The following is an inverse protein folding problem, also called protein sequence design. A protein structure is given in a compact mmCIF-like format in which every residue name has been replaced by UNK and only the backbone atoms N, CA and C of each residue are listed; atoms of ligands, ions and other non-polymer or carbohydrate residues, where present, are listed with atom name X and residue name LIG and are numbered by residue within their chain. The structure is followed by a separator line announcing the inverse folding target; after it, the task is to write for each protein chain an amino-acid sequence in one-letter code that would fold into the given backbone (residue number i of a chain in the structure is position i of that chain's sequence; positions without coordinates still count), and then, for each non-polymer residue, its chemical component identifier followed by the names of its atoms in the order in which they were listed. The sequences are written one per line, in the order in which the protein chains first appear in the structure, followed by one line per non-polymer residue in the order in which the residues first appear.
data_IF_722189694894
#
_entry.id   IF_722189694894
#
_cell.length_a   1.000
_cell.length_b   1.000
_cell.length_c   1.000
_cell.angle_alpha   90.00
_cell.angle_beta   90.00
_cell.angle_gamma   90.00
#
_symmetry.space_group_name_H-M   'P 1'
#
loop_
_entity.id
_entity.type
_entity.pdbx_description
1 polymer ?
#
# COMPACT_ATOMS: atom_id res chain seq x y z
N UNK A 1 6.77 17.33 -44.12
CA UNK A 1 7.07 15.79 -43.72
C UNK A 1 8.14 16.23 -42.71
N UNK A 2 8.50 16.21 -41.51
CA UNK A 2 9.83 15.86 -41.05
C UNK A 2 9.42 14.94 -39.59
N UNK A 3 10.06 13.56 -39.92
CA UNK A 3 9.74 12.61 -38.55
C UNK A 3 11.08 12.80 -38.06
N UNK A 4 10.90 13.76 -36.81
CA UNK A 4 12.10 13.59 -36.06
C UNK A 4 12.06 12.55 -34.97
N UNK A 5 12.63 11.43 -35.39
CA UNK A 5 13.45 10.88 -34.57
C UNK A 5 12.82 10.13 -33.05
N UNK A 6 11.65 9.74 -33.04
CA UNK A 6 11.33 8.83 -31.60
C UNK A 6 12.06 7.61 -31.54
N UNK A 7 13.46 7.41 -31.53
CA UNK A 7 14.36 6.42 -31.42
C UNK A 7 15.74 6.61 -30.00
N UNK A 8 14.98 6.87 -29.15
CA UNK A 8 15.80 6.36 -27.98
C UNK A 8 15.37 6.92 -26.26
N UNK A 9 14.94 5.75 -25.92
CA UNK A 9 14.31 5.66 -24.76
C UNK A 9 14.76 4.64 -24.00
N UNK A 10 15.81 4.65 -23.28
CA UNK A 10 16.92 3.51 -22.90
C UNK A 10 15.46 2.67 -21.95
N UNK A 11 15.51 1.83 -22.37
CA UNK A 11 14.84 0.03 -21.78
C UNK A 11 15.65 0.06 -20.44
N UNK A 12 15.18 0.30 -19.52
CA UNK A 12 16.25 -0.05 -18.09
C UNK A 12 15.61 -1.29 -17.84
N UNK A 13 16.72 -2.41 -17.90
CA UNK A 13 16.09 -4.08 -17.48
C UNK A 13 16.32 -3.85 -15.85
N UNK A 14 15.49 -4.45 -15.59
CA UNK A 14 15.27 -4.59 -13.72
C UNK A 14 15.85 -6.18 -14.14
N UNK A 15 17.30 -6.34 -13.19
CA UNK A 15 18.00 -7.71 -12.95
C UNK A 15 17.04 -8.43 -12.89
N UNK A 16 16.90 -9.20 -13.22
CA UNK A 16 16.54 -10.45 -13.32
C UNK A 16 17.04 -11.61 -13.10
N UNK A 17 17.40 -11.79 -11.68
CA UNK A 17 18.03 -12.52 -10.31
C UNK A 17 16.82 -12.98 -10.26
N UNK A 18 16.41 -14.03 -10.40
CA UNK A 18 14.91 -15.10 -10.19
C UNK A 18 15.12 -15.51 -8.99
N UNK A 19 15.78 -14.97 -7.70
CA UNK A 19 15.37 -14.68 -6.27
C UNK A 19 13.92 -14.31 -6.07
N UNK A 20 12.99 -14.53 -5.92
CA UNK A 20 11.84 -13.88 -5.57
C UNK A 20 11.85 -12.80 -4.48
N UNK A 21 11.63 -11.68 -4.99
CA UNK A 21 12.54 -11.12 -4.23
C UNK A 21 11.43 -10.28 -3.08
N UNK A 22 11.08 -10.78 -2.01
CA UNK A 22 9.99 -10.54 -0.91
C UNK A 22 10.45 -8.86 -0.65
N UNK A 23 9.16 -8.28 -0.36
CA UNK A 23 8.67 -7.13 -0.50
C UNK A 23 8.72 -6.67 1.54
N UNK A 24 10.15 -6.97 2.14
CA UNK A 24 10.20 -6.76 3.86
C UNK A 24 8.98 -5.78 3.89
N UNK A 25 8.57 -4.87 3.75
CA UNK A 25 7.19 -3.87 3.85
C UNK A 25 5.83 -4.60 3.81
N UNK A 26 6.09 -5.42 3.16
CA UNK A 26 4.74 -6.55 2.89
C UNK A 26 4.52 -7.45 3.67
N UNK A 27 5.54 -7.86 3.80
CA UNK A 27 5.73 -9.17 5.33
C UNK A 27 5.43 -8.62 6.63
N UNK A 28 5.79 -7.23 6.41
CA UNK A 28 5.76 -6.44 8.02
C UNK A 28 4.28 -6.23 8.20
N UNK A 29 3.72 -5.70 7.23
CA UNK A 29 1.84 -5.03 7.10
C UNK A 29 1.66 -6.23 7.73
N UNK A 30 1.47 -7.36 6.95
CA UNK A 30 0.50 -8.51 7.28
C UNK A 30 0.68 -8.67 8.44
N UNK A 31 1.78 -9.17 9.23
CA UNK A 31 2.30 -9.25 10.55
C UNK A 31 1.58 -8.25 11.69
N UNK A 32 1.79 -7.03 11.42
CA UNK A 32 1.69 -5.88 12.09
C UNK A 32 -0.24 -6.02 12.29
N UNK A 33 -0.64 -6.07 10.50
CA UNK A 33 -2.35 -6.13 10.47
C UNK A 33 -2.75 -6.83 11.39
N UNK A 34 -2.52 -7.88 12.21
CA UNK A 34 -2.79 -9.30 12.91
C UNK A 34 -2.64 -8.72 14.24
N UNK A 35 -2.32 -7.53 14.66
CA UNK A 35 -2.32 -7.04 16.18
C UNK A 35 -4.26 -6.63 16.34
N UNK A 36 -4.41 -6.78 17.10
CA UNK A 36 -6.13 -6.29 17.51
C UNK A 36 -6.63 -5.03 17.48
N UNK A 37 -5.47 -3.95 17.70
CA UNK A 37 -5.82 -2.88 17.64
C UNK A 37 -5.79 -2.14 16.03
N UNK A 38 -5.12 -2.68 15.43
CA UNK A 38 -5.17 -2.48 14.06
C UNK A 38 -6.24 -3.17 12.87
N UNK A 39 -6.39 -4.36 13.25
CA UNK A 39 -7.04 -5.33 13.27
C UNK A 39 -8.37 -4.32 13.49
N UNK A 40 -8.85 -3.83 14.33
CA UNK A 40 -10.24 -3.06 14.72
C UNK A 40 -10.08 -1.79 13.72
N UNK A 41 -9.72 -1.07 13.67
CA UNK A 41 -8.92 -0.14 12.96
C UNK A 41 -9.70 -0.48 11.32
N UNK A 42 -8.80 -1.45 10.54
CA UNK A 42 -9.51 -1.86 9.46
C UNK A 42 -10.61 -2.28 9.38
N UNK A 43 -11.44 -3.00 10.22
CA UNK A 43 -12.77 -3.37 10.44
C UNK A 43 -13.37 -2.40 10.29
N UNK A 44 -13.39 -1.20 10.72
CA UNK A 44 -13.79 0.13 10.78
C UNK A 44 -13.28 0.76 9.47
N UNK A 45 -12.56 0.74 8.98
CA UNK A 45 -12.56 1.40 7.22
C UNK A 45 -12.86 0.51 6.40
N UNK A 46 -13.42 -1.28 6.68
CA UNK A 46 -14.12 -1.74 6.00
C UNK A 46 -15.25 -1.34 5.91
N UNK A 47 -15.99 -1.16 7.04
CA UNK A 47 -17.54 -1.07 7.45
C UNK A 47 -17.80 0.36 6.49
N UNK A 48 -17.22 1.54 6.70
CA UNK A 48 -17.27 2.57 5.59
C UNK A 48 -16.80 2.06 4.16
N UNK A 49 -16.15 1.41 3.75
CA UNK A 49 -15.75 1.00 2.60
C UNK A 49 -17.51 0.68 1.94
N UNK A 50 -17.99 -0.66 2.82
CA UNK A 50 -19.36 -0.95 2.62
C UNK A 50 -20.69 -0.45 2.24
N UNK A 51 -20.72 1.00 2.90
CA UNK A 51 -21.34 1.96 3.11
C UNK A 51 -21.43 2.95 1.99
N UNK A 52 -20.34 3.34 2.06
CA UNK A 52 -19.74 4.18 0.68
C UNK A 52 -20.29 3.33 -0.68
N UNK A 53 -19.80 2.23 -0.64
CA UNK A 53 -20.32 1.37 -2.36
C UNK A 53 -21.51 1.01 -2.15
N UNK A 54 -22.44 0.70 -0.89
CA UNK A 54 -24.14 0.68 -0.88
C UNK A 54 -24.56 2.15 -1.27
N UNK A 55 -23.95 3.04 -1.61
CA UNK A 55 -24.64 4.39 -2.04
C UNK A 55 -24.54 4.87 -3.35
N UNK A 56 -25.89 5.06 -4.04
CA UNK A 56 -25.44 5.54 -5.24
C UNK A 56 -25.39 6.75 -5.41
N UNK A 57 -25.70 7.91 -4.31
CA UNK A 57 -24.78 9.21 -4.54
C UNK A 57 -24.41 9.79 -3.08
N UNK A 58 -23.46 9.66 -2.74
CA UNK A 58 -22.87 9.98 -1.94
C UNK A 58 -21.20 10.99 -1.96
N UNK A 59 -21.28 11.83 -0.84
CA UNK A 59 -20.53 13.01 -0.74
C UNK A 59 -19.46 12.29 0.41
N UNK A 60 -19.64 11.33 0.85
CA UNK A 60 -18.92 10.70 1.82
C UNK A 60 -17.79 9.87 1.56
N UNK A 61 -16.41 9.81 2.15
CA UNK A 61 -15.16 9.33 1.97
C UNK A 61 -14.83 8.69 3.41
N UNK A 62 -13.71 7.52 2.81
CA UNK A 62 -13.40 6.48 4.20
C UNK A 62 -11.75 7.43 4.13
N UNK A 63 -11.43 8.64 4.16
CA UNK A 63 -10.43 8.89 4.71
C UNK A 63 -9.76 9.53 5.69
N UNK A 64 -10.85 9.34 6.85
CA UNK A 64 -10.06 9.45 8.31
C UNK A 64 -10.21 8.38 8.55
N UNK A 65 -10.83 7.43 8.60
CA UNK A 65 -10.65 5.53 9.13
C UNK A 65 -9.56 4.85 7.82
N UNK A 66 -9.21 5.31 6.68
CA UNK A 66 -8.02 5.03 6.21
C UNK A 66 -6.58 5.94 6.77
N UNK A 67 -6.74 6.73 7.05
CA UNK A 67 -5.49 7.28 7.72
C UNK A 67 -5.16 7.03 9.24
N UNK A 68 -6.10 6.73 9.75
CA UNK A 68 -6.00 6.23 10.98
C UNK A 68 -5.90 4.72 10.88
N UNK A 69 -6.14 3.84 10.36
CA UNK A 69 -5.42 2.50 10.17
C UNK A 69 -4.06 2.33 9.48
N UNK A 70 -3.93 3.48 8.56
CA UNK A 70 -2.64 3.53 7.86
C UNK A 70 -1.33 4.08 8.84
N UNK A 71 -1.73 4.92 9.79
CA UNK A 71 -1.11 5.53 10.93
C UNK A 71 -0.92 4.49 12.00
N UNK A 72 -1.74 3.55 12.27
CA UNK A 72 -1.27 2.89 13.23
C UNK A 72 -0.34 1.29 12.77
N UNK A 73 -0.88 1.31 11.16
CA UNK A 73 -0.16 0.07 10.33
C UNK A 73 1.36 0.60 10.57
N UNK A 74 1.73 1.61 10.10
CA UNK A 74 2.85 2.17 9.59
C UNK A 74 3.56 2.31 11.04
N UNK A 75 3.39 2.80 12.04
CA UNK A 75 3.89 2.94 13.45
C UNK A 75 4.50 1.75 13.66
N UNK A 76 3.47 0.36 13.60
CA UNK A 76 4.11 -0.81 13.77
C UNK A 76 4.87 -1.25 12.90
N UNK A 77 5.00 -0.79 11.90
CA UNK A 77 6.07 -1.13 10.48
C UNK A 77 7.51 -0.04 10.71
N UNK A 78 7.04 0.81 10.82
CA UNK A 78 8.24 1.60 11.05
C UNK A 78 9.70 1.32 12.17
N UNK A 79 9.19 1.02 13.15
CA UNK A 79 9.97 -0.23 14.46
C UNK A 79 11.44 -1.06 13.89
N UNK A 80 10.91 -1.76 12.39
CA UNK A 80 11.50 -3.09 11.86
C UNK A 80 11.94 -2.84 10.53
N UNK A 81 10.87 -1.87 9.68
CA UNK A 81 11.29 -1.88 8.09
C UNK A 81 12.84 -1.64 7.81
N UNK A 82 13.53 -0.97 8.50
CA UNK A 82 14.59 -0.32 7.90
C UNK A 82 16.06 -0.88 8.29
N UNK A 83 15.53 -1.89 9.71
CA UNK A 83 16.35 -2.98 9.79
C UNK A 83 16.53 -3.80 8.75
N UNK A 84 15.27 -4.79 7.66
CA UNK A 84 15.34 -5.20 6.41
C UNK A 84 16.19 -4.18 5.52
N UNK A 85 16.41 -3.35 5.02
CA UNK A 85 16.71 -2.54 4.05
C UNK A 85 17.76 -2.25 4.00
N UNK A 86 18.73 -2.41 2.46
CA UNK A 86 20.10 -2.42 2.39
C UNK A 86 20.22 -0.83 2.04
#
# INVERSE_FOLDING_TARGET
MAFHSWSSVPVVKADDDDQELVDPQAALREKCQAKGHIGSLYNKYQECNDRVNGKSKTTETCMEELFDFVAELDHCVAHSLFSKLK
#
